data_IF_565997402472
#
_entry.id   IF_565997402472
#
_cell.length_a   1.000
_cell.length_b   1.000
_cell.length_c   1.000
_cell.angle_alpha   90.00
_cell.angle_beta   90.00
_cell.angle_gamma   90.00
#
_symmetry.space_group_name_H-M   'P 1'
#
loop_
_entity.id
_entity.type
_entity.pdbx_description
1 polymer ?
#
# COMPACT_ATOMS: atom_id res chain seq x y z
N UNK A 1 62.46 39.79 39.21
CA UNK A 1 61.01 39.57 39.03
C UNK A 1 60.75 40.82 37.81
N UNK A 2 59.98 39.73 36.97
CA UNK A 2 59.52 40.04 35.85
C UNK A 2 59.27 38.99 34.96
N UNK A 3 58.21 38.56 34.15
CA UNK A 3 57.61 37.19 34.22
C UNK A 3 57.36 36.81 32.65
N UNK A 4 57.02 35.72 32.78
CA UNK A 4 57.29 34.31 31.23
C UNK A 4 56.03 35.30 30.51
N UNK A 5 56.05 35.35 29.56
CA UNK A 5 54.89 35.62 28.79
C UNK A 5 54.39 34.31 27.90
N UNK A 6 53.23 33.62 28.66
CA UNK A 6 52.42 32.84 28.05
C UNK A 6 51.82 32.95 26.87
N UNK A 7 51.97 31.75 25.79
CA UNK A 7 51.75 32.25 24.21
C UNK A 7 49.78 31.48 24.41
N UNK A 8 49.03 31.78 23.54
CA UNK A 8 47.90 31.95 23.61
C UNK A 8 47.12 30.45 23.33
N UNK A 9 46.84 29.42 23.51
CA UNK A 9 45.98 28.11 23.55
C UNK A 9 44.81 28.45 22.16
N UNK A 10 45.04 27.67 21.01
CA UNK A 10 44.66 27.57 20.24
C UNK A 10 43.27 26.99 20.68
N UNK A 11 42.05 28.17 20.51
CA UNK A 11 40.93 28.18 20.67
C UNK A 11 40.53 26.70 19.44
N UNK A 12 40.00 25.58 20.12
CA UNK A 12 39.44 24.64 19.68
C UNK A 12 38.14 24.77 18.38
N UNK A 13 38.50 24.73 17.73
CA UNK A 13 37.33 24.95 16.16
C UNK A 13 36.19 25.21 16.21
N UNK A 14 34.94 25.69 16.51
CA UNK A 14 33.67 25.63 17.09
C UNK A 14 33.14 24.75 15.99
N UNK A 15 33.27 23.09 15.83
CA UNK A 15 32.68 22.74 14.49
C UNK A 15 31.13 23.22 14.46
N UNK A 16 30.70 23.99 13.61
CA UNK A 16 29.06 23.69 13.30
C UNK A 16 28.73 22.00 13.03
N UNK A 17 28.67 21.37 13.58
CA UNK A 17 27.87 20.36 13.66
C UNK A 17 26.23 20.37 13.14
N UNK A 18 26.20 19.85 11.99
CA UNK A 18 24.68 19.89 11.23
C UNK A 18 24.54 18.38 11.33
N UNK A 19 23.06 18.49 11.72
CA UNK A 19 22.60 16.69 11.64
C UNK A 19 20.92 16.67 11.05
N UNK A 20 20.86 16.10 10.43
CA UNK A 20 20.02 15.83 9.80
C UNK A 20 19.16 14.30 10.01
N UNK A 21 17.86 14.00 10.31
CA UNK A 21 17.23 12.45 10.26
C UNK A 21 15.94 12.31 8.79
N UNK A 22 16.15 11.31 8.33
CA UNK A 22 14.93 10.74 7.57
C UNK A 22 13.85 10.23 8.19
N UNK A 23 12.40 10.75 8.25
CA UNK A 23 11.51 9.30 8.52
C UNK A 23 10.95 8.83 7.47
N UNK A 24 10.54 7.56 7.79
CA UNK A 24 9.77 7.17 7.24
C UNK A 24 8.61 6.43 7.36
N UNK A 25 7.27 6.70 7.56
CA UNK A 25 5.98 6.32 8.28
C UNK A 25 5.00 5.75 7.37
N UNK A 26 4.55 4.45 8.08
CA UNK A 26 3.37 3.76 6.86
C UNK A 26 2.29 4.19 7.92
N UNK A 27 1.11 4.39 7.24
CA UNK A 27 -0.42 4.33 7.91
C UNK A 27 -0.95 2.82 7.04
N UNK A 28 -1.55 2.51 8.46
CA UNK A 28 -2.32 1.80 8.37
C UNK A 28 -3.95 1.65 8.52
N UNK A 29 -4.64 0.78 7.31
CA UNK A 29 -6.15 0.91 7.51
C UNK A 29 -7.00 -0.56 6.65
N UNK A 30 -8.15 -0.83 7.27
CA UNK A 30 -8.86 -1.91 6.77
C UNK A 30 -10.19 -1.79 6.45
N UNK A 31 -10.69 -2.52 5.07
CA UNK A 31 -11.60 -1.90 4.44
C UNK A 31 -12.31 -3.83 4.22
N UNK A 32 -13.58 -3.99 4.45
CA UNK A 32 -14.62 -5.07 4.68
C UNK A 32 -15.29 -4.54 3.37
N UNK A 33 -15.29 -5.12 2.32
CA UNK A 33 -16.60 -5.09 0.76
C UNK A 33 -17.43 -6.86 1.02
N UNK A 34 -18.48 -7.01 1.30
CA UNK A 34 -19.69 -8.03 1.28
C UNK A 34 -20.19 -7.78 -0.68
N UNK A 35 -19.80 -8.83 -0.93
CA UNK A 35 -20.71 -9.13 -2.22
C UNK A 35 -21.65 -10.16 -2.01
N UNK A 36 -22.81 -9.63 -1.81
CA UNK A 36 -24.34 -9.96 -1.61
C UNK A 36 -24.53 -10.38 -3.65
N UNK A 37 -25.62 -11.94 -3.33
CA UNK A 37 -26.00 -12.52 -4.52
C UNK A 37 -25.06 -12.71 -5.42
N UNK A 38 -23.48 -13.49 -5.34
CA UNK A 38 -22.76 -13.70 -5.64
C UNK A 38 -22.64 -14.42 -6.81
N UNK A 39 -23.87 -15.58 -6.52
CA UNK A 39 -24.17 -16.67 -8.09
C UNK A 39 -24.68 -15.57 -8.90
N UNK A 40 -25.03 -14.44 -9.11
CA UNK A 40 -25.81 -13.59 -10.02
C UNK A 40 -24.44 -12.66 -10.84
N UNK A 41 -23.74 -12.45 -10.25
CA UNK A 41 -22.21 -11.62 -10.61
C UNK A 41 -21.54 -12.82 -11.35
N UNK A 42 -21.64 -14.17 -11.95
CA UNK A 42 -20.98 -15.21 -12.38
C UNK A 42 -21.53 -14.90 -13.50
N UNK A 43 -20.72 -14.96 -14.63
CA UNK A 43 -21.38 -15.07 -16.34
C UNK A 43 -21.37 -13.27 -16.83
N UNK A 44 -21.07 -12.64 -15.80
CA UNK A 44 -21.02 -10.80 -16.35
C UNK A 44 -19.91 -10.42 -17.71
N UNK A 45 -19.07 -11.60 -17.23
CA UNK A 45 -18.06 -11.77 -18.32
C UNK A 45 -16.51 -11.29 -17.76
N UNK A 46 -15.51 -12.09 -18.69
CA UNK A 46 -13.93 -11.72 -18.31
C UNK A 46 -13.79 -9.97 -18.30
N UNK A 47 -12.74 -9.55 -17.68
CA UNK A 47 -12.74 -8.47 -17.38
C UNK A 47 -14.11 -7.63 -16.63
N UNK A 48 -15.37 -7.54 -16.85
CA UNK A 48 -16.04 -7.23 -15.96
C UNK A 48 -15.91 -6.88 -14.52
N UNK A 49 -16.31 -6.25 -13.70
CA UNK A 49 -15.86 -6.26 -12.54
C UNK A 49 -17.33 -5.48 -11.67
N UNK A 50 -17.42 -5.48 -10.49
CA UNK A 50 -17.81 -5.44 -9.11
C UNK A 50 -17.61 -4.32 -8.78
N UNK A 51 -17.59 -2.80 -8.38
CA UNK A 51 -17.08 -1.89 -7.38
C UNK A 51 -16.99 -1.58 -6.46
N UNK A 52 -16.40 -2.19 -5.34
CA UNK A 52 -16.80 -1.25 -3.81
C UNK A 52 -16.82 0.13 -3.90
N UNK A 53 -17.10 0.23 -2.82
CA UNK A 53 -16.95 2.09 -2.22
C UNK A 53 -16.03 2.09 -1.99
N UNK A 54 -15.66 3.42 -2.59
CA UNK A 54 -14.71 4.03 -1.83
C UNK A 54 -14.17 4.05 -0.47
N UNK A 55 -13.21 4.07 -0.06
CA UNK A 55 -12.29 4.04 1.62
C UNK A 55 -11.08 5.14 1.08
N UNK A 56 -10.78 5.59 2.36
CA UNK A 56 -9.68 6.30 2.61
C UNK A 56 -8.39 5.83 3.59
N UNK A 57 -7.70 5.90 3.06
CA UNK A 57 -6.14 4.89 3.89
C UNK A 57 -5.10 6.35 3.45
N UNK A 58 -4.23 6.98 4.55
CA UNK A 58 -3.12 7.27 4.34
C UNK A 58 -3.20 8.21 3.40
N UNK A 59 -4.72 9.38 3.64
CA UNK A 59 -5.38 10.59 2.77
C UNK A 59 -5.23 10.29 1.51
N UNK A 60 -5.21 9.24 1.06
CA UNK A 60 -5.63 8.65 -0.86
C UNK A 60 -7.10 7.69 -0.52
N UNK A 61 -7.77 7.81 -1.55
CA UNK A 61 -9.04 7.31 -1.64
C UNK A 61 -9.14 6.25 -2.73
N UNK A 62 -9.12 5.03 -2.27
CA UNK A 62 -8.58 3.61 -2.49
C UNK A 62 -10.21 2.81 -3.23
N UNK A 63 -10.52 2.26 -3.93
CA UNK A 63 -11.81 1.24 -4.18
C UNK A 63 -11.17 -0.40 -4.61
N UNK A 64 -11.75 -1.38 -4.39
CA UNK A 64 -11.29 -2.54 -4.74
C UNK A 64 -12.68 -3.09 -5.99
N UNK A 65 -12.43 -3.82 -7.17
CA UNK A 65 -12.59 -4.19 -8.10
C UNK A 65 -12.38 -6.24 -8.28
N UNK A 66 -13.80 -6.14 -8.23
CA UNK A 66 -14.12 -7.57 -7.89
C UNK A 66 -14.65 -8.08 -9.24
N UNK A 67 -13.28 -9.20 -9.88
CA UNK A 67 -13.73 -9.66 -10.98
C UNK A 67 -14.12 -11.21 -11.43
N UNK A 68 -15.62 -11.33 -11.17
CA UNK A 68 -16.19 -12.48 -10.92
C UNK A 68 -15.68 -13.61 -12.09
N UNK A 69 -15.42 -13.16 -13.36
CA UNK A 69 -14.72 -14.36 -14.39
C UNK A 69 -13.73 -14.14 -15.19
N UNK A 70 -12.89 -13.40 -14.01
CA UNK A 70 -11.22 -13.25 -14.04
C UNK A 70 -11.27 -11.63 -14.76
N UNK A 71 -10.12 -11.13 -14.24
CA UNK A 71 -9.77 -9.75 -14.96
C UNK A 71 -9.28 -9.86 -16.86
N UNK A 72 -8.74 -10.74 -17.13
CA UNK A 72 -8.47 -11.15 -18.49
C UNK A 72 -8.91 -12.52 -18.86
N UNK A 73 -8.28 -12.77 -19.80
CA UNK A 73 -8.48 -14.25 -20.65
C UNK A 73 -7.38 -15.28 -20.06
N UNK A 74 -6.83 -14.88 -19.75
CA UNK A 74 -5.73 -15.55 -18.78
C UNK A 74 -5.78 -16.16 -17.44
N UNK A 75 -6.88 -15.53 -16.93
CA UNK A 75 -7.13 -15.68 -15.34
C UNK A 75 -8.72 -15.56 -15.33
N UNK A 76 -9.56 -16.11 -16.45
CA UNK A 76 -10.89 -16.41 -16.76
C UNK A 76 -11.47 -17.77 -16.03
N UNK A 77 -10.46 -18.41 -15.23
CA UNK A 77 -10.91 -19.59 -14.62
C UNK A 77 -10.79 -19.40 -13.07
N UNK A 78 -10.35 -18.01 -12.56
CA UNK A 78 -10.54 -17.71 -11.18
C UNK A 78 -11.54 -16.22 -11.08
N UNK A 79 -11.34 -16.12 -10.02
CA UNK A 79 -12.10 -15.13 -9.60
C UNK A 79 -10.36 -13.76 -9.51
N UNK A 80 -10.97 -13.04 -9.53
CA UNK A 80 -9.22 -11.79 -9.57
C UNK A 80 -10.37 -10.59 -8.52
N UNK A 81 -9.44 -10.20 -7.87
CA UNK A 81 -9.28 -8.75 -6.89
C UNK A 81 -8.25 -8.00 -7.31
N UNK A 82 -8.46 -6.42 -7.55
CA UNK A 82 -7.64 -5.86 -7.79
C UNK A 82 -7.91 -4.43 -6.69
N UNK A 83 -6.76 -4.06 -5.71
CA UNK A 83 -7.02 -2.74 -4.70
C UNK A 83 -6.22 -1.51 -6.02
N UNK A 84 -7.22 -0.70 -6.20
CA UNK A 84 -6.99 0.52 -7.25
C UNK A 84 -6.91 1.71 -6.69
N UNK A 85 -6.21 2.49 -6.89
CA UNK A 85 -5.96 3.60 -6.37
C UNK A 85 -6.91 4.75 -6.86
N UNK A 86 -8.00 5.27 -6.63
CA UNK A 86 -8.99 6.08 -7.01
C UNK A 86 -8.66 7.58 -7.23
N UNK A 87 -7.63 8.23 -6.08
CA UNK A 87 -7.16 9.71 -6.34
C UNK A 87 -6.77 9.51 -6.93
N UNK A 88 -6.87 11.07 -7.91
CA UNK A 88 -5.97 11.44 -9.06
C UNK A 88 -4.68 11.76 -8.28
N UNK A 89 -3.53 11.77 -9.18
CA UNK A 89 -1.91 12.22 -8.80
C UNK A 89 -1.22 11.67 -8.85
N UNK A 90 -0.26 11.80 -8.01
CA UNK A 90 1.10 11.10 -8.03
C UNK A 90 0.86 9.60 -7.65
N UNK A 91 1.67 8.71 -7.78
CA UNK A 91 2.18 7.02 -7.30
C UNK A 91 2.21 6.91 -6.37
N UNK A 92 2.06 6.14 -5.79
CA UNK A 92 1.40 6.27 -4.39
C UNK A 92 2.33 4.50 -4.00
N UNK A 93 3.59 4.48 -2.80
CA UNK A 93 3.68 2.92 -2.39
C UNK A 93 2.85 2.41 -1.78
N UNK A 94 2.28 1.37 -1.96
CA UNK A 94 1.56 0.57 -1.07
C UNK A 94 1.93 -1.23 -0.69
N UNK A 95 1.05 -1.32 0.62
CA UNK A 95 1.36 -2.83 0.76
C UNK A 95 -0.07 -2.92 1.28
N UNK A 96 0.14 -4.57 0.68
CA UNK A 96 -1.66 -5.32 1.30
C UNK A 96 -2.18 -6.02 1.60
N UNK A 97 -3.01 -6.76 2.59
CA UNK A 97 -3.15 -8.23 2.36
C UNK A 97 -4.90 -8.35 2.26
N UNK A 98 -5.40 -9.04 1.49
CA UNK A 98 -6.05 -9.52 1.23
C UNK A 98 -6.84 -11.13 1.97
N UNK A 99 -7.93 -10.82 2.46
CA UNK A 99 -8.22 -11.59 3.36
C UNK A 99 -9.94 -11.92 2.65
N UNK A 100 -10.12 -13.24 2.43
CA UNK A 100 -11.23 -13.92 1.81
C UNK A 100 -11.60 -14.39 3.18
N UNK A 101 -12.94 -13.88 3.53
CA UNK A 101 -13.08 -14.69 4.75
C UNK A 101 -14.15 -16.07 4.82
N UNK A 102 -13.82 -17.02 5.41
CA UNK A 102 -14.78 -18.36 5.55
C UNK A 102 -15.71 -18.21 6.52
N UNK A 103 -16.94 -18.33 5.41
CA UNK A 103 -18.52 -18.49 5.77
C UNK A 103 -18.95 -19.96 6.34
N UNK A 104 -18.07 -20.95 6.49
CA UNK A 104 -18.34 -22.13 6.83
C UNK A 104 -18.46 -22.34 8.36
N UNK A 105 -17.38 -21.20 9.27
CA UNK A 105 -17.40 -21.08 10.57
C UNK A 105 -16.53 -21.65 11.19
N UNK A 106 -15.27 -22.12 10.51
CA UNK A 106 -14.48 -23.21 10.47
C UNK A 106 -13.34 -22.28 10.72
N UNK A 107 -13.30 -20.83 10.20
CA UNK A 107 -12.23 -20.13 10.30
C UNK A 107 -11.17 -20.26 9.20
N UNK A 108 -11.42 -20.74 8.28
CA UNK A 108 -10.41 -21.03 7.59
C UNK A 108 -10.32 -20.06 6.31
N UNK A 109 -9.82 -18.77 6.86
CA UNK A 109 -9.72 -17.99 5.64
C UNK A 109 -8.63 -17.92 4.41
N UNK A 110 -8.78 -17.65 3.53
CA UNK A 110 -7.72 -17.49 2.46
C UNK A 110 -7.10 -16.09 2.27
N UNK A 111 -5.74 -16.02 2.89
CA UNK A 111 -5.11 -14.81 2.83
C UNK A 111 -3.92 -14.93 1.96
N UNK A 112 -3.57 -13.48 1.49
CA UNK A 112 -2.84 -13.64 0.25
C UNK A 112 -2.39 -11.86 0.99
N UNK A 113 -0.81 -12.29 1.24
CA UNK A 113 -0.34 -11.05 1.94
C UNK A 113 0.95 -11.02 1.29
N UNK A 114 1.29 -9.36 0.86
CA UNK A 114 2.19 -8.95 -0.15
C UNK A 114 3.40 -8.55 1.16
N UNK A 115 2.93 -8.21 2.41
CA UNK A 115 3.82 -8.09 3.93
C UNK A 115 5.02 -9.18 3.78
N UNK A 116 4.62 -10.81 3.10
CA UNK A 116 5.62 -12.06 3.34
C UNK A 116 6.54 -12.02 2.01
N UNK A 117 6.41 -11.58 1.40
CA UNK A 117 7.44 -11.47 0.02
C UNK A 117 8.35 -10.95 0.68
N UNK A 118 9.72 -11.84 0.16
CA UNK A 118 11.02 -11.54 -0.17
C UNK A 118 11.50 -9.90 -0.59
N UNK A 119 12.18 -8.98 0.02
CA UNK A 119 12.33 -7.70 -0.28
C UNK A 119 12.84 -7.25 -2.01
N UNK A 120 13.08 -8.05 -2.82
CA UNK A 120 12.91 -7.87 -4.02
C UNK A 120 11.37 -7.18 -4.40
N UNK A 121 10.00 -7.58 -3.98
CA UNK A 121 8.81 -6.92 -4.33
C UNK A 121 8.48 -6.44 -3.12
N UNK A 122 9.28 -5.34 -2.93
CA UNK A 122 9.19 -4.11 -2.26
C UNK A 122 7.45 -3.44 -2.25
N UNK A 123 7.58 -2.46 -1.46
CA UNK A 123 5.61 -1.54 -1.83
C UNK A 123 5.45 -1.82 -3.06
N UNK A 124 4.40 -2.08 -3.59
CA UNK A 124 4.12 -1.58 -5.23
C UNK A 124 3.06 -0.23 -5.71
N UNK A 125 4.17 0.16 -6.14
CA UNK A 125 3.96 2.01 -6.83
C UNK A 125 2.89 1.99 -7.91
N UNK A 126 1.29 1.86 -7.13
CA UNK A 126 0.10 2.30 -7.80
C UNK A 126 -0.10 3.48 -8.62
N UNK A 127 0.07 3.29 -9.82
CA UNK A 127 -0.69 4.40 -10.24
C UNK A 127 -1.95 5.21 -10.52
N UNK A 128 -2.18 6.29 -10.61
CA UNK A 128 -3.73 6.49 -10.58
C UNK A 128 -4.08 6.46 -12.30
N UNK A 129 -5.20 5.71 -12.45
CA UNK A 129 -5.96 5.36 -13.61
C UNK A 129 -5.99 6.26 -14.22
N UNK A 130 -5.54 7.32 -14.98
CA UNK A 130 -6.28 8.50 -15.95
C UNK A 130 -7.39 7.50 -16.53
N UNK A 131 -8.12 9.09 -16.50
CA UNK A 131 -9.77 8.34 -17.12
C UNK A 131 -9.00 9.44 -18.52
N UNK A 132 -9.85 8.43 -19.55
CA UNK A 132 -9.58 9.47 -20.88
C UNK A 132 -11.33 8.81 -21.08
#
# INVERSE_FOLDING_TARGET
MGAAATKPRYSKSNILDTSSQSINETVNGSHEYVIRGYSLAKGMGVGKFIKSSSFTVGGYEWVIHFYPDGQSFLDNEFVSICVVLASPGNDVRALFELKLLDQSGKGRHRIDSLFDSPLETGPLTLKSRGGT
#
